data_IF_370977639838
#
_entry.id   IF_370977639838
#
_cell.length_a   1.000
_cell.length_b   1.000
_cell.length_c   1.000
_cell.angle_alpha   90.00
_cell.angle_beta   90.00
_cell.angle_gamma   90.00
#
_symmetry.space_group_name_H-M   'P 1'
#
loop_
_entity.id
_entity.type
_entity.pdbx_description
1 polymer ?
#
# COMPACT_ATOMS: atom_id res chain seq x y z
N UNK A 1 -18.91 6.98 -57.16
CA UNK A 1 -17.82 6.67 -56.71
C UNK A 1 -17.78 7.30 -55.17
N UNK A 2 -18.22 6.70 -54.20
CA UNK A 2 -18.09 6.74 -52.52
C UNK A 2 -17.06 7.01 -51.80
N UNK A 3 -16.99 7.58 -51.24
CA UNK A 3 -15.42 7.82 -50.24
C UNK A 3 -15.40 6.63 -49.41
N UNK A 4 -13.85 6.25 -49.67
CA UNK A 4 -13.31 5.37 -48.49
C UNK A 4 -12.39 6.04 -48.26
N UNK A 5 -13.08 6.82 -46.65
CA UNK A 5 -11.71 6.95 -45.71
C UNK A 5 -12.30 7.21 -44.68
N UNK A 6 -12.59 6.31 -43.63
CA UNK A 6 -13.56 6.72 -42.26
C UNK A 6 -13.25 5.43 -41.37
N UNK A 7 -11.83 4.76 -41.27
CA UNK A 7 -11.36 3.73 -40.59
C UNK A 7 -10.02 3.51 -40.31
N UNK A 8 -9.51 5.04 -39.61
CA UNK A 8 -8.17 5.06 -39.73
C UNK A 8 -7.79 5.99 -38.03
N UNK A 9 -8.56 5.79 -36.85
CA UNK A 9 -8.60 6.85 -36.07
C UNK A 9 -9.26 6.09 -34.60
N UNK A 10 -8.88 5.15 -34.53
CA UNK A 10 -9.19 4.39 -33.30
C UNK A 10 -8.56 3.46 -32.95
N UNK A 11 -7.35 3.69 -32.65
CA UNK A 11 -6.18 2.76 -31.80
C UNK A 11 -5.12 3.72 -31.54
N UNK A 12 -6.08 4.66 -30.93
CA UNK A 12 -5.00 6.01 -29.86
C UNK A 12 -5.96 5.97 -28.64
N UNK A 13 -5.46 6.04 -27.34
CA UNK A 13 -5.53 6.07 -26.17
C UNK A 13 -6.37 5.10 -25.67
N UNK A 14 -5.44 3.81 -24.65
CA UNK A 14 -5.72 2.94 -23.50
C UNK A 14 -4.54 2.94 -23.31
N UNK A 15 -3.72 3.39 -22.67
CA UNK A 15 -1.81 3.12 -22.21
C UNK A 15 -1.95 4.88 -20.93
N UNK A 16 -2.77 5.60 -21.50
CA UNK A 16 -1.87 6.46 -20.60
C UNK A 16 -1.71 6.80 -19.26
N UNK A 17 -2.62 5.97 -18.20
CA UNK A 17 -3.07 6.21 -16.75
C UNK A 17 -2.39 4.75 -15.84
N UNK A 18 -1.57 3.93 -16.04
CA UNK A 18 -0.77 3.15 -15.32
C UNK A 18 0.67 3.66 -15.38
N UNK A 19 0.97 4.40 -16.31
CA UNK A 19 2.33 4.44 -17.23
C UNK A 19 3.66 4.67 -16.13
N UNK A 20 3.51 5.66 -14.75
CA UNK A 20 4.13 6.03 -13.56
C UNK A 20 4.48 4.80 -12.77
N UNK A 21 3.57 4.64 -12.51
CA UNK A 21 3.64 3.71 -11.32
C UNK A 21 4.09 2.32 -11.65
N UNK A 22 4.02 2.01 -12.82
CA UNK A 22 4.37 0.42 -13.89
C UNK A 22 5.54 0.46 -13.97
N UNK A 23 6.22 1.69 -14.43
CA UNK A 23 7.32 2.21 -14.56
C UNK A 23 8.36 1.91 -13.27
N UNK A 24 7.95 2.97 -12.79
CA UNK A 24 8.74 2.79 -11.17
C UNK A 24 8.87 1.65 -10.23
N UNK A 25 7.89 0.84 -10.68
CA UNK A 25 7.93 -0.80 -9.96
C UNK A 25 8.76 -1.89 -10.96
N UNK A 26 9.40 -1.59 -12.51
CA UNK A 26 9.71 -2.13 -13.08
C UNK A 26 11.30 -1.58 -12.68
N UNK A 27 11.66 -0.23 -12.45
CA UNK A 27 12.82 0.35 -12.16
C UNK A 27 13.04 0.02 -10.89
N UNK A 28 11.95 -0.73 -9.98
CA UNK A 28 12.36 -1.34 -8.23
C UNK A 28 12.04 0.05 -7.20
N UNK A 29 11.85 0.85 -7.66
CA UNK A 29 11.05 2.31 -7.12
C UNK A 29 10.25 1.83 -6.32
N UNK A 30 10.21 2.04 -4.68
CA UNK A 30 9.34 1.61 -3.98
C UNK A 30 8.21 2.62 -4.71
N UNK A 31 6.91 1.79 -4.71
CA UNK A 31 5.68 2.28 -5.20
C UNK A 31 4.10 2.23 -4.20
N UNK A 32 3.52 3.17 -4.20
CA UNK A 32 2.18 2.64 -3.52
C UNK A 32 1.06 1.59 -4.60
N UNK A 33 0.75 1.31 -3.61
CA UNK A 33 -0.23 0.06 -4.48
C UNK A 33 -1.89 0.05 -4.26
N UNK A 34 -2.26 0.44 -5.08
CA UNK A 34 -4.21 0.37 -4.32
C UNK A 34 -4.54 -0.30 -4.80
N UNK A 35 -4.06 -1.53 -5.73
CA UNK A 35 -5.19 -2.73 -5.43
C UNK A 35 -6.48 -2.63 -6.54
N UNK A 36 -6.48 -1.59 -7.32
CA UNK A 36 -7.52 -1.20 -8.11
C UNK A 36 -8.37 0.28 -7.29
N UNK A 37 -7.91 0.87 -6.51
CA UNK A 37 -7.92 2.04 -6.14
C UNK A 37 -6.57 3.42 -6.36
N UNK A 38 -7.17 4.66 -6.61
CA UNK A 38 -5.92 5.52 -6.56
C UNK A 38 -5.59 5.40 -5.04
N UNK A 39 -4.10 6.31 -4.81
CA UNK A 39 -3.27 6.74 -3.99
C UNK A 39 -2.92 7.77 -4.50
N UNK A 40 -3.51 9.18 -4.00
CA UNK A 40 -2.34 10.37 -3.67
C UNK A 40 -1.80 10.55 -2.09
N UNK A 41 -0.16 10.82 -2.63
CA UNK A 41 0.63 10.61 -1.48
C UNK A 41 1.39 12.40 -1.83
N UNK A 42 1.20 12.75 -0.45
CA UNK A 42 1.77 14.08 -0.31
C UNK A 42 2.72 13.94 0.68
N UNK A 43 3.87 13.41 0.20
CA UNK A 43 5.33 13.40 0.64
C UNK A 43 6.45 14.48 1.31
N UNK A 44 6.44 13.67 2.76
CA UNK A 44 7.48 14.92 3.63
C UNK A 44 8.32 14.37 4.10
N UNK A 45 8.50 12.57 4.34
CA UNK A 45 9.37 12.13 4.85
C UNK A 45 10.53 12.11 3.92
N UNK A 46 11.78 12.34 4.63
CA UNK A 46 12.51 12.65 3.50
C UNK A 46 14.17 11.11 4.20
N UNK A 47 15.02 11.12 3.60
CA UNK A 47 16.19 10.34 4.11
C UNK A 47 15.86 8.99 4.34
N UNK A 48 14.97 8.03 3.32
CA UNK A 48 14.36 6.73 3.66
C UNK A 48 12.76 7.37 2.57
N UNK A 49 11.83 6.21 3.35
CA UNK A 49 10.74 6.03 2.20
C UNK A 49 9.48 5.59 3.22
N UNK A 50 8.03 5.94 3.01
CA UNK A 50 6.77 5.35 3.27
C UNK A 50 6.24 5.48 2.26
N UNK A 51 5.99 4.07 1.55
CA UNK A 51 4.68 3.54 0.62
C UNK A 51 3.68 2.76 1.44
N UNK A 52 2.46 3.06 0.81
CA UNK A 52 1.42 1.94 1.55
C UNK A 52 0.91 1.07 0.34
N UNK A 53 0.45 -0.07 0.45
CA UNK A 53 -0.42 -0.66 -0.17
C UNK A 53 -1.87 -0.81 0.57
N UNK A 54 -2.61 -0.78 -0.16
CA UNK A 54 -3.83 -1.08 0.30
C UNK A 54 -4.84 -2.31 -0.02
N UNK A 55 -5.34 -3.57 0.27
CA UNK A 55 -6.10 -4.32 -0.02
C UNK A 55 -7.63 -4.35 0.27
N UNK A 56 -8.72 -4.21 -0.41
CA UNK A 56 -9.79 -4.76 -0.03
C UNK A 56 -10.21 -5.81 0.72
N UNK A 57 -11.02 -5.97 1.35
CA UNK A 57 -11.70 -7.31 1.78
C UNK A 57 -11.78 -8.29 0.64
N UNK A 58 -12.31 -8.08 -0.57
CA UNK A 58 -12.69 -9.52 -1.59
C UNK A 58 -10.99 -9.76 -2.15
N UNK A 59 -10.18 -8.65 -2.52
CA UNK A 59 -8.52 -9.04 -2.72
C UNK A 59 -8.16 -10.11 -1.51
N UNK A 60 -8.33 -9.39 -0.37
CA UNK A 60 -7.94 -10.25 0.81
C UNK A 60 -8.48 -11.71 1.23
N UNK A 61 -9.65 -11.71 0.85
CA UNK A 61 -10.42 -12.96 0.90
C UNK A 61 -9.66 -14.07 -0.39
N UNK A 62 -9.80 -13.83 -1.93
CA UNK A 62 -9.04 -14.35 -2.38
C UNK A 62 -7.79 -14.61 -2.49
N UNK A 63 -6.62 -13.74 -1.75
CA UNK A 63 -5.32 -14.30 -1.43
C UNK A 63 -5.29 -15.16 -0.36
N UNK A 64 -5.93 -14.95 0.45
CA UNK A 64 -6.29 -16.15 1.69
C UNK A 64 -7.13 -17.57 1.02
N UNK A 65 -7.92 -17.65 0.22
CA UNK A 65 -8.09 -19.04 -0.61
C UNK A 65 -7.19 -19.60 -1.31
N UNK A 66 -6.53 -18.73 -2.08
CA UNK A 66 -5.10 -19.21 -2.73
C UNK A 66 -4.03 -19.38 -1.91
N UNK A 67 -3.58 -18.93 -0.55
CA UNK A 67 -2.71 -19.82 -0.05
C UNK A 67 -3.20 -20.53 0.68
N UNK A 68 -4.36 -21.12 1.25
CA UNK A 68 -5.03 -21.74 2.08
C UNK A 68 -4.69 -22.93 0.93
N UNK A 69 -5.47 -22.74 -0.31
CA UNK A 69 -5.06 -24.06 -0.95
C UNK A 69 -3.69 -24.41 -1.38
N UNK A 70 -3.11 -23.38 -1.74
CA UNK A 70 -1.30 -24.24 -1.54
C UNK A 70 -1.02 -24.70 -0.63
N UNK A 71 -1.73 -25.00 0.40
CA UNK A 71 -0.72 -25.07 1.87
C UNK A 71 -1.69 -26.64 1.97
N UNK A 72 -2.81 -26.89 1.07
CA UNK A 72 -3.62 -28.03 1.54
C UNK A 72 -4.39 -28.55 2.76
N UNK A 73 -4.53 -27.06 2.85
CA UNK A 73 -5.16 -26.77 4.65
C UNK A 73 -6.68 -27.17 4.41
N UNK A 74 -7.38 -27.79 5.93
CA UNK A 74 -8.60 -27.99 6.24
C UNK A 74 -9.27 -27.04 5.71
N UNK A 75 -10.70 -27.37 5.78
CA UNK A 75 -11.82 -26.43 5.57
C UNK A 75 -11.90 -25.66 6.91
N UNK A 76 -11.08 -26.05 8.06
CA UNK A 76 -11.30 -25.04 9.10
C UNK A 76 -10.61 -24.26 9.47
N UNK A 77 -9.29 -24.55 8.92
CA UNK A 77 -8.03 -23.61 8.89
C UNK A 77 -8.64 -22.59 7.52
N UNK A 78 -9.08 -22.83 6.95
CA UNK A 78 -9.57 -21.70 5.77
C UNK A 78 -10.64 -20.90 6.08
N UNK A 79 -11.72 -21.38 6.74
CA UNK A 79 -12.94 -20.90 7.64
C UNK A 79 -12.14 -19.76 9.02
N UNK A 80 -11.60 -20.20 9.63
CA UNK A 80 -11.07 -19.59 10.51
C UNK A 80 -9.95 -18.18 10.24
N UNK A 81 -9.39 -18.45 8.83
CA UNK A 81 -8.55 -17.18 8.20
C UNK A 81 -9.54 -16.30 7.47
N UNK A 82 -10.85 -17.09 6.87
CA UNK A 82 -11.68 -15.95 6.52
C UNK A 82 -12.12 -14.79 7.24
N UNK A 83 -12.69 -15.43 8.05
CA UNK A 83 -13.72 -14.91 10.16
C UNK A 83 -12.17 -13.79 10.34
N UNK A 84 -11.20 -13.82 10.02
CA UNK A 84 -10.28 -12.90 10.53
C UNK A 84 -9.57 -11.74 9.73
N UNK A 85 -10.61 -12.01 8.34
CA UNK A 85 -10.16 -10.73 7.53
C UNK A 85 -10.94 -9.10 7.92
N UNK A 86 -10.48 -8.03 8.06
CA UNK A 86 -10.95 -6.76 8.69
C UNK A 86 -11.74 -6.52 7.28
N UNK A 87 -13.35 -5.82 8.15
CA UNK A 87 -14.24 -5.34 7.14
C UNK A 87 -13.87 -4.25 6.24
N UNK A 88 -12.84 -3.63 6.55
CA UNK A 88 -12.69 -2.26 5.94
C UNK A 88 -11.29 -2.60 4.97
N UNK A 89 -10.65 -4.08 5.07
CA UNK A 89 -9.68 -4.27 4.49
C UNK A 89 -8.27 -3.97 5.28
N UNK A 90 -7.19 -3.54 4.75
CA UNK A 90 -5.87 -3.70 5.00
C UNK A 90 -5.04 -2.92 4.63
N UNK A 91 -4.37 -1.83 5.39
CA UNK A 91 -3.55 -1.27 4.50
C UNK A 91 -1.76 -1.48 5.47
N UNK A 92 -0.94 -2.51 4.06
CA UNK A 92 0.55 -2.28 4.48
C UNK A 92 1.14 -1.26 4.98
N UNK A 93 1.64 -0.76 5.57
CA UNK A 93 2.77 0.63 5.98
C UNK A 93 4.28 -0.29 5.49
N UNK A 94 4.95 0.05 4.15
CA UNK A 94 6.35 -0.23 4.08
C UNK A 94 7.24 1.05 4.23
N UNK A 95 8.01 0.66 5.30
CA UNK A 95 8.95 2.11 5.84
C UNK A 95 10.69 1.48 5.84
N UNK A 96 11.45 2.64 5.13
CA UNK A 96 12.65 2.41 4.87
C UNK A 96 13.67 3.46 5.33
N UNK A 97 14.55 2.92 6.20
CA UNK A 97 15.48 4.01 6.72
C UNK A 97 16.91 3.30 6.24
N UNK A 98 18.02 4.34 6.39
CA UNK A 98 19.48 4.26 6.35
C UNK A 98 20.00 3.14 7.34
N UNK A 99 19.92 3.36 8.80
CA UNK A 99 20.11 2.13 9.58
C UNK A 99 18.79 1.28 10.24
N UNK A 100 19.13 0.43 10.72
CA UNK A 100 18.26 -0.74 11.19
C UNK A 100 17.45 -0.58 12.45
N UNK A 101 17.88 0.81 13.13
CA UNK A 101 17.15 1.09 14.37
C UNK A 101 16.14 2.15 14.05
N UNK A 102 16.35 3.07 12.88
CA UNK A 102 15.58 4.47 11.67
C UNK A 102 14.52 3.43 11.44
N UNK A 103 14.53 2.04 10.72
CA UNK A 103 13.62 1.60 9.99
C UNK A 103 12.78 0.43 11.19
N UNK A 104 13.03 0.74 12.25
CA UNK A 104 12.14 0.63 13.15
C UNK A 104 10.66 0.86 13.23
N UNK A 105 9.29 0.72 12.95
CA UNK A 105 8.02 1.09 13.13
C UNK A 105 7.63 1.93 14.06
N UNK A 106 8.19 1.36 15.26
CA UNK A 106 8.35 1.99 16.41
C UNK A 106 7.92 3.45 16.49
N UNK A 107 8.84 4.26 15.69
CA UNK A 107 9.13 5.17 15.26
C UNK A 107 7.72 5.85 14.60
N UNK A 108 7.12 5.46 14.30
CA UNK A 108 5.56 5.47 13.27
C UNK A 108 4.49 5.75 14.62
N UNK A 109 3.36 6.41 13.93
CA UNK A 109 2.27 6.99 14.21
C UNK A 109 1.39 7.13 12.81
N UNK A 110 0.00 5.87 13.37
CA UNK A 110 -0.72 5.72 11.85
C UNK A 110 -2.10 6.68 12.48
N UNK A 111 -2.62 7.22 11.99
CA UNK A 111 -4.03 7.88 11.96
C UNK A 111 -4.57 7.72 10.80
N UNK A 112 -6.19 7.32 10.72
CA UNK A 112 -6.77 7.26 9.70
C UNK A 112 -8.13 8.27 10.26
N UNK A 113 -8.22 9.00 9.05
CA UNK A 113 -9.29 9.95 8.46
C UNK A 113 -10.75 9.92 7.80
N UNK A 114 -11.95 9.65 8.54
CA UNK A 114 -13.08 9.78 7.55
C UNK A 114 -14.00 10.70 7.51
N UNK A 115 -14.00 11.30 6.94
CA UNK A 115 -15.43 12.49 6.67
C UNK A 115 -14.72 13.64 7.30
N UNK A 116 -13.38 13.59 7.32
CA UNK A 116 -12.81 14.89 8.24
C UNK A 116 -12.55 14.49 9.58
N UNK A 117 -13.15 13.27 10.17
CA UNK A 117 -12.86 13.01 11.06
C UNK A 117 -11.51 11.98 11.79
N UNK A 118 -10.76 12.11 12.62
CA UNK A 118 -10.03 10.67 13.52
C UNK A 118 -11.17 9.87 13.80
N UNK A 119 -10.76 8.59 12.97
CA UNK A 119 -11.10 7.22 13.34
C UNK A 119 -10.54 6.20 14.21
N UNK A 120 -9.41 6.70 14.10
CA UNK A 120 -7.87 5.49 14.32
C UNK A 120 -7.30 6.00 14.46
N UNK A 121 -5.92 5.64 15.66
CA UNK A 121 -4.53 5.85 15.72
C UNK A 121 -4.05 4.88 16.72
N UNK A 122 -3.16 4.76 16.38
CA UNK A 122 -2.01 3.94 16.53
C UNK A 122 -0.55 4.23 16.87
N UNK A 123 0.43 3.34 17.57
CA UNK A 123 1.57 3.74 17.36
C UNK A 123 2.04 2.35 16.46
N UNK A 124 3.07 2.07 15.84
CA UNK A 124 3.92 1.20 14.99
C UNK A 124 4.45 0.49 16.50
N UNK A 125 4.78 -1.00 15.75
CA UNK A 125 5.12 -2.01 16.38
C UNK A 125 6.83 -1.65 16.71
N UNK A 126 7.46 -2.44 17.68
CA UNK A 126 9.09 -3.03 18.01
C UNK A 126 9.21 -3.84 17.46
N UNK A 127 10.02 -3.46 16.04
CA UNK A 127 9.83 -4.42 15.20
C UNK A 127 11.46 -4.56 14.80
N UNK A 128 12.42 -5.78 14.69
CA UNK A 128 14.11 -5.84 14.13
C UNK A 128 13.52 -5.45 12.22
N UNK A 129 13.90 -4.26 11.85
CA UNK A 129 14.08 -3.97 10.51
C UNK A 129 14.67 -5.25 9.62
N UNK A 130 14.26 -5.44 8.76
CA UNK A 130 14.58 -6.53 7.47
C UNK A 130 16.15 -6.10 6.84
N UNK A 131 16.53 -7.06 6.88
CA UNK A 131 18.35 -6.41 6.15
C UNK A 131 17.51 -5.92 4.94
N UNK A 132 18.98 -5.20 4.53
CA UNK A 132 18.83 -4.19 3.00
C UNK A 132 18.61 -4.39 1.84
N UNK A 133 17.70 -4.32 1.11
CA UNK A 133 17.95 -4.46 -0.29
C UNK A 133 19.03 -3.78 -0.91
N UNK A 134 19.32 -4.63 -1.41
CA UNK A 134 20.76 -3.71 -2.56
C UNK A 134 20.16 -3.28 -3.46
N UNK A 135 19.52 -1.93 -3.81
CA UNK A 135 19.55 -0.93 -5.12
C UNK A 135 20.83 -0.59 -5.81
N UNK A 136 20.97 -0.83 -6.84
CA UNK A 136 21.98 0.22 -7.89
C UNK A 136 22.32 1.40 -7.33
N UNK A 137 23.80 1.35 -6.79
CA UNK A 137 24.10 3.05 -6.38
C UNK A 137 24.97 2.35 -4.97
N UNK A 138 25.11 1.17 -4.68
CA UNK A 138 25.53 1.07 -3.38
C UNK A 138 25.01 1.39 -1.63
N UNK A 139 23.95 1.97 -1.80
CA UNK A 139 23.08 2.50 -0.21
C UNK A 139 22.20 1.69 -0.35
N UNK A 140 22.09 0.59 0.62
CA UNK A 140 20.90 -0.17 0.92
C UNK A 140 20.27 0.46 1.84
N UNK A 141 18.66 0.26 2.00
CA UNK A 141 17.50 0.71 3.02
C UNK A 141 17.54 -0.34 3.87
N UNK A 142 17.39 -0.38 4.94
CA UNK A 142 16.45 -1.14 6.13
C UNK A 142 15.46 -0.76 6.04
N UNK A 143 14.52 -1.75 5.97
CA UNK A 143 12.99 -2.06 5.80
C UNK A 143 12.46 -2.41 6.80
N UNK A 144 10.97 -2.22 7.14
CA UNK A 144 9.96 -2.70 7.97
C UNK A 144 8.82 -2.71 6.96
N UNK A 145 8.03 -3.72 7.58
CA UNK A 145 6.49 -3.55 7.25
C UNK A 145 5.83 -3.34 8.19
N UNK A 146 4.44 -2.54 8.70
CA UNK A 146 3.79 -3.18 9.10
C UNK A 146 2.31 -3.28 9.09
N UNK A 147 1.20 -3.64 9.39
CA UNK A 147 0.09 -4.03 8.87
C UNK A 147 -1.35 -3.47 9.96
N UNK A 148 -2.18 -2.50 9.16
CA UNK A 148 -3.24 -1.54 9.60
C UNK A 148 -4.36 -2.29 9.51
N UNK A 149 -4.93 -3.13 10.38
CA UNK A 149 -6.61 -4.01 10.06
C UNK A 149 -7.63 -2.94 10.07
N UNK A 150 -8.31 -2.20 9.50
CA UNK A 150 -9.46 -1.59 9.39
C UNK A 150 -10.66 -2.51 9.47
N UNK A 151 -10.84 -2.40 10.89
CA UNK A 151 -11.71 -3.66 11.66
C UNK A 151 -13.02 -3.21 11.33
N UNK A 152 -13.74 -1.82 11.19
CA UNK A 152 -14.92 -1.43 10.57
C UNK A 152 -15.02 -1.18 8.99
N UNK A 153 -15.87 -1.73 8.30
CA UNK A 153 -16.38 -0.72 7.12
C UNK A 153 -16.09 0.73 6.81
N UNK A 154 -15.02 1.01 6.09
CA UNK A 154 -14.45 2.12 5.30
C UNK A 154 -15.16 2.35 3.98
N UNK A 155 -15.59 3.86 3.82
CA UNK A 155 -15.85 4.56 2.84
C UNK A 155 -15.00 4.87 1.98
N UNK A 156 -14.38 4.57 1.00
CA UNK A 156 -13.70 6.16 0.11
C UNK A 156 -14.49 7.13 -0.65
N UNK A 157 -14.09 8.15 -0.35
CA UNK A 157 -12.38 8.74 -0.24
C UNK A 157 -12.06 8.40 1.38
N UNK A 158 -10.58 8.17 1.91
CA UNK A 158 -10.29 8.27 3.25
C UNK A 158 -9.14 8.75 3.06
N UNK A 159 -8.33 9.30 3.95
CA UNK A 159 -7.43 9.74 4.46
C UNK A 159 -6.49 9.09 5.45
N UNK A 160 -5.49 8.31 5.41
CA UNK A 160 -4.48 7.93 5.82
C UNK A 160 -2.79 8.48 6.25
N UNK A 161 -2.85 8.35 7.38
CA UNK A 161 -1.34 9.34 7.89
C UNK A 161 -0.37 8.78 8.42
N UNK A 162 0.51 8.62 8.15
CA UNK A 162 1.80 8.31 8.82
C UNK A 162 2.91 9.15 8.75
N UNK A 163 2.71 9.15 10.87
CA UNK A 163 3.95 10.23 11.13
C UNK A 163 4.90 9.39 11.57
N UNK A 164 6.37 10.32 11.07
CA UNK A 164 7.60 9.88 11.85
C UNK A 164 7.72 10.66 13.54
N UNK A 165 7.62 10.12 13.73
CA UNK A 165 8.13 10.73 15.19
C UNK A 165 9.84 10.77 15.55
N UNK A 166 10.53 10.13 14.54
CA UNK A 166 12.03 10.10 14.98
C UNK A 166 12.19 11.41 13.68
N UNK A 167 11.45 12.11 12.97
CA UNK A 167 11.80 13.02 12.37
C UNK A 167 11.07 14.46 12.15
N UNK A 168 9.80 14.08 12.95
CA UNK A 168 9.39 14.92 13.19
C UNK A 168 8.49 15.66 11.80
N UNK A 169 8.36 14.44 11.12
CA UNK A 169 7.67 14.21 9.69
C UNK A 169 6.35 13.98 9.48
N UNK A 170 5.29 13.64 8.51
CA UNK A 170 4.02 13.19 8.35
C UNK A 170 3.88 13.02 6.44
N UNK A 171 3.86 11.92 6.18
CA UNK A 171 3.30 11.17 5.22
C UNK A 171 1.60 11.20 4.78
N UNK A 172 0.90 12.10 4.10
CA UNK A 172 -0.46 11.77 4.06
C UNK A 172 -0.67 11.57 2.31
N UNK A 173 -1.83 9.96 2.89
CA UNK A 173 -2.49 9.20 1.40
C UNK A 173 -3.89 9.34 1.83
N UNK A 174 -3.95 9.43 0.76
CA UNK A 174 -5.28 9.75 -0.15
C UNK A 174 -5.92 8.80 -0.80
N UNK A 175 -6.93 7.87 -0.17
CA UNK A 175 -7.45 6.29 -0.78
C UNK A 175 -8.55 6.74 -1.66
N UNK A 176 -8.98 6.51 -3.05
CA UNK A 176 -10.01 7.12 -3.20
C UNK A 176 -10.20 6.16 -4.57
N UNK A 177 -11.37 6.16 -5.07
CA UNK A 177 -11.80 4.97 -6.29
C UNK A 177 -10.78 5.55 -7.53
N UNK A 178 -10.81 4.78 -8.66
CA UNK A 178 -9.54 4.93 -9.78
C UNK A 178 -10.50 6.39 -10.76
#
# INVERSE_FOLDING_TARGET
MLNKSRYLLALTILLTLSGCAALDKMAGLPVNEGNGYAIEHERKIYGGGVHIEYRDPELLENEIRTQMENRMASESELQDALDRIPEGGRIFVHYEATTVEAANTEWLEYVLFKDGEEVYRRKGKDQIAEVPTSYSGGIGFWWNIDAIDLRQPIKVPFKFIVISNLKDQRDTFTISRP
#
